data_IF_018134821365
#
_entry.id   IF_018134821365
#
_cell.length_a   1.000
_cell.length_b   1.000
_cell.length_c   1.000
_cell.angle_alpha   90.00
_cell.angle_beta   90.00
_cell.angle_gamma   90.00
#
_symmetry.space_group_name_H-M   'P 1'
#
loop_
_entity.id
_entity.type
_entity.pdbx_description
1 polymer ?
#
# COMPACT_ATOMS: atom_id res chain seq x y z
N UNK A 1 5.40 39.54 -40.98
CA UNK A 1 6.22 37.84 -41.03
C UNK A 1 5.19 36.86 -40.82
N UNK A 2 4.78 36.52 -41.48
CA UNK A 2 3.82 34.94 -41.51
C UNK A 2 4.72 33.75 -41.81
N UNK A 3 4.72 33.32 -40.43
CA UNK A 3 5.06 31.69 -40.50
C UNK A 3 4.51 31.15 -41.88
N UNK A 4 5.33 30.58 -42.69
CA UNK A 4 4.99 29.55 -43.76
C UNK A 4 4.37 28.31 -42.95
N UNK A 5 2.83 28.19 -43.36
CA UNK A 5 2.00 27.00 -43.04
C UNK A 5 2.92 25.59 -42.90
N UNK A 6 3.86 25.11 -43.53
CA UNK A 6 4.74 23.98 -43.06
C UNK A 6 5.68 23.64 -41.74
N UNK A 7 6.32 25.16 -41.26
CA UNK A 7 6.50 25.67 -40.25
C UNK A 7 5.76 25.41 -39.05
N UNK A 8 4.57 25.94 -39.21
CA UNK A 8 3.42 25.71 -38.06
C UNK A 8 2.80 24.08 -37.97
N UNK A 9 3.24 23.29 -39.02
CA UNK A 9 2.53 22.07 -38.64
C UNK A 9 3.65 21.03 -37.79
N UNK A 10 4.81 21.57 -38.46
CA UNK A 10 6.62 21.16 -37.94
C UNK A 10 6.53 21.14 -35.95
N UNK A 11 5.69 22.48 -35.71
CA UNK A 11 6.34 23.07 -34.09
C UNK A 11 4.85 22.39 -33.69
N UNK A 12 3.70 22.16 -34.19
CA UNK A 12 2.63 21.08 -34.01
C UNK A 12 2.98 19.86 -33.89
N UNK A 13 3.46 19.15 -34.12
CA UNK A 13 4.30 17.91 -34.36
C UNK A 13 5.04 17.85 -33.83
N UNK A 14 6.28 18.40 -33.26
CA UNK A 14 7.59 18.33 -31.68
C UNK A 14 6.31 19.00 -30.72
N UNK A 15 5.16 19.79 -30.68
CA UNK A 15 4.27 19.71 -29.07
C UNK A 15 3.50 18.56 -29.00
N UNK A 16 3.15 17.78 -30.23
CA UNK A 16 2.38 16.45 -29.77
C UNK A 16 2.88 15.87 -29.50
N UNK A 17 4.44 15.54 -29.80
CA UNK A 17 5.51 14.39 -29.62
C UNK A 17 6.19 14.71 -28.07
N UNK A 18 5.82 15.86 -27.50
CA UNK A 18 6.58 15.97 -26.16
C UNK A 18 5.53 16.36 -25.12
N UNK A 19 4.99 15.37 -24.03
CA UNK A 19 5.19 14.07 -23.48
C UNK A 19 4.36 13.09 -23.35
N UNK A 20 4.92 12.06 -24.39
CA UNK A 20 4.85 10.38 -23.88
C UNK A 20 6.33 11.04 -23.12
N UNK A 21 5.99 11.12 -21.38
CA UNK A 21 7.41 11.19 -20.70
C UNK A 21 6.35 9.43 -19.88
N UNK A 22 7.29 8.48 -20.55
CA UNK A 22 7.28 7.30 -20.26
C UNK A 22 8.09 7.59 -18.88
N UNK A 23 6.92 7.95 -17.67
CA UNK A 23 7.92 8.23 -16.43
C UNK A 23 8.22 6.79 -15.80
N UNK A 24 9.43 6.76 -16.25
CA UNK A 24 10.63 5.76 -15.72
C UNK A 24 10.39 6.54 -14.46
N UNK A 25 9.70 5.87 -13.36
CA UNK A 25 9.95 5.82 -12.80
C UNK A 25 11.59 5.55 -11.49
N UNK A 26 12.56 7.08 -11.56
CA UNK A 26 13.49 6.43 -11.51
C UNK A 26 13.84 5.26 -10.29
N UNK A 27 14.47 4.65 -9.93
CA UNK A 27 15.15 3.89 -9.17
C UNK A 27 15.84 4.76 -7.68
N UNK A 28 14.94 5.01 -6.14
CA UNK A 28 15.82 5.17 -5.52
C UNK A 28 16.75 4.83 -5.00
N UNK A 29 18.21 5.14 -4.28
CA UNK A 29 18.92 3.86 -3.82
C UNK A 29 18.85 4.04 -2.32
N UNK A 30 18.75 3.30 -1.40
CA UNK A 30 18.71 3.03 0.27
C UNK A 30 19.51 1.57 0.62
N UNK A 31 19.29 1.47 1.68
CA UNK A 31 19.46 0.11 2.50
C UNK A 31 18.76 -0.68 2.63
N UNK A 32 18.35 -1.99 2.62
CA UNK A 32 17.48 -3.00 2.86
C UNK A 32 17.99 -3.77 4.45
N UNK A 33 17.50 -4.27 5.52
CA UNK A 33 17.50 -4.97 5.96
C UNK A 33 16.09 -5.88 6.61
N UNK A 34 16.72 -7.55 7.48
CA UNK A 34 15.30 -7.73 7.56
C UNK A 34 15.07 -7.79 9.58
N UNK A 35 14.40 -8.58 9.64
CA UNK A 35 13.62 -9.10 10.73
C UNK A 35 13.49 -10.58 10.88
N UNK A 36 13.12 -11.22 11.96
CA UNK A 36 13.63 -12.73 11.91
C UNK A 36 12.11 -13.12 12.52
N UNK A 37 11.25 -14.39 11.97
CA UNK A 37 10.17 -14.69 12.39
C UNK A 37 9.64 -16.14 12.28
N UNK A 38 9.42 -16.49 13.37
CA UNK A 38 9.19 -18.10 13.31
C UNK A 38 8.91 -18.94 12.27
N UNK A 39 7.64 -18.78 11.11
CA UNK A 39 7.06 -19.05 9.94
C UNK A 39 7.32 -17.84 8.47
N UNK A 40 8.21 -17.08 9.07
CA UNK A 40 8.99 -16.49 7.47
C UNK A 40 7.95 -15.08 7.13
N UNK A 41 6.94 -14.88 7.70
CA UNK A 41 5.84 -14.06 7.69
C UNK A 41 6.38 -12.42 7.98
N UNK A 42 5.57 -11.70 8.19
CA UNK A 42 5.30 -10.39 8.74
C UNK A 42 4.54 -10.06 10.32
N UNK A 43 4.69 -9.08 10.92
CA UNK A 43 4.34 -9.67 12.58
C UNK A 43 2.45 -8.64 12.11
N UNK A 44 1.73 -9.52 12.92
CA UNK A 44 0.64 -8.81 12.95
C UNK A 44 0.39 -7.65 13.80
N UNK A 45 1.07 -7.11 14.76
CA UNK A 45 1.44 -6.17 14.94
C UNK A 45 1.73 -4.45 14.41
N UNK A 46 2.24 -4.93 13.53
CA UNK A 46 2.59 -3.69 12.61
C UNK A 46 2.01 -2.19 12.30
N UNK A 47 2.61 -1.05 12.47
CA UNK A 47 2.01 0.13 12.78
C UNK A 47 0.89 0.74 11.76
N UNK A 48 0.49 0.19 10.62
CA UNK A 48 -0.56 -0.13 9.61
C UNK A 48 -1.75 -0.15 10.06
N UNK A 49 -1.65 -1.53 11.39
CA UNK A 49 -2.83 -1.92 11.64
C UNK A 49 -4.05 -2.93 11.14
N UNK A 50 -3.15 -3.43 10.04
CA UNK A 50 -3.90 -4.77 9.07
C UNK A 50 -4.06 -6.16 10.04
N UNK A 51 -3.48 -6.35 11.04
CA UNK A 51 -3.82 -7.37 11.65
C UNK A 51 -2.85 -8.20 11.17
N UNK A 52 -3.30 -9.84 11.51
CA UNK A 52 -3.34 -10.83 10.96
C UNK A 52 -2.94 -10.81 9.08
N UNK A 53 -4.24 -10.39 8.52
CA UNK A 53 -4.11 -9.92 6.98
C UNK A 53 -2.79 -9.10 6.80
N UNK A 54 -2.38 -8.57 7.22
CA UNK A 54 -1.20 -7.60 7.20
C UNK A 54 0.20 -8.55 7.02
N UNK A 55 -0.22 -9.08 8.03
CA UNK A 55 1.04 -10.25 8.25
C UNK A 55 1.45 -11.15 6.98
N UNK A 56 0.16 -11.68 6.39
CA UNK A 56 0.42 -12.66 5.46
C UNK A 56 0.75 -12.02 4.37
N UNK A 57 -0.50 -11.05 3.76
CA UNK A 57 -0.22 -10.28 2.37
C UNK A 57 -0.40 -11.35 1.83
N UNK A 58 -1.62 -12.33 1.45
CA UNK A 58 -1.13 -13.42 0.52
C UNK A 58 -1.31 -13.59 -0.82
N UNK A 59 -1.68 -12.40 -1.62
CA UNK A 59 -0.95 -12.02 -2.62
C UNK A 59 0.30 -11.94 -2.88
N UNK A 60 1.01 -11.54 -2.27
CA UNK A 60 2.33 -10.74 -1.86
C UNK A 60 2.90 -12.12 -1.35
N UNK A 61 2.04 -13.35 -1.04
CA UNK A 61 2.86 -14.65 -0.06
C UNK A 61 3.92 -13.94 0.89
N UNK A 62 3.06 -13.30 2.10
CA UNK A 62 3.87 -12.79 3.25
C UNK A 62 5.18 -12.15 2.73
N UNK A 63 5.11 -11.41 1.66
CA UNK A 63 6.50 -10.40 1.18
C UNK A 63 6.11 -8.78 1.97
N UNK A 64 6.24 -8.41 2.48
CA UNK A 64 6.08 -7.33 3.45
C UNK A 64 7.08 -6.32 3.96
N UNK A 65 7.29 -5.22 4.10
CA UNK A 65 8.36 -4.66 5.23
C UNK A 65 7.55 -3.62 6.08
N UNK A 66 8.52 -3.33 7.04
CA UNK A 66 7.83 -2.09 7.77
C UNK A 66 8.96 -0.85 7.29
N UNK A 67 8.73 0.51 6.94
CA UNK A 67 9.40 1.12 5.80
C UNK A 67 9.53 2.41 6.81
N UNK A 68 10.99 3.28 6.65
CA UNK A 68 11.35 4.55 7.18
C UNK A 68 10.39 5.83 6.94
N UNK A 69 10.61 6.43 6.35
CA UNK A 69 9.56 8.02 5.51
C UNK A 69 8.98 7.54 5.08
N UNK A 70 8.81 6.85 4.26
CA UNK A 70 7.92 5.97 3.48
C UNK A 70 6.35 5.60 3.80
N UNK A 71 6.48 5.42 5.47
CA UNK A 71 5.36 5.15 6.24
C UNK A 71 4.51 6.37 6.49
N UNK A 72 5.25 7.91 5.92
CA UNK A 72 4.62 9.04 5.40
C UNK A 72 2.87 8.89 6.81
N UNK A 73 3.13 8.91 8.32
CA UNK A 73 2.10 9.37 9.06
C UNK A 73 0.75 8.13 8.83
N UNK A 74 1.39 7.11 8.24
CA UNK A 74 0.17 5.41 7.84
C UNK A 74 -0.31 5.87 6.88
N UNK A 75 -0.01 7.26 5.77
CA UNK A 75 -0.80 7.43 4.37
C UNK A 75 -0.12 6.48 3.66
N UNK A 76 1.33 5.90 3.83
CA UNK A 76 2.08 4.94 3.49
C UNK A 76 1.44 3.49 3.61
N UNK A 77 0.68 3.06 4.10
CA UNK A 77 0.42 2.04 4.47
C UNK A 77 -0.45 1.63 3.44
N UNK A 78 -0.16 -0.07 3.11
CA UNK A 78 -0.45 -1.07 1.70
C UNK A 78 0.36 0.09 0.31
N UNK A 79 1.07 0.38 0.35
CA UNK A 79 1.83 0.95 -1.09
C UNK A 79 2.63 0.09 -1.18
N UNK A 80 2.68 -0.51 -2.40
CA UNK A 80 3.68 -1.49 -3.16
C UNK A 80 5.30 -1.11 -3.61
N UNK A 81 5.73 -1.63 -3.48
CA UNK A 81 7.30 -1.31 -3.93
C UNK A 81 8.22 -2.63 -4.39
N UNK A 82 9.15 -2.23 -5.94
CA UNK A 82 9.75 -3.62 -6.44
C UNK A 82 11.05 -2.84 -5.52
N UNK A 83 12.18 -3.74 -4.82
CA UNK A 83 13.24 -3.57 -4.42
C UNK A 83 14.15 -4.43 -4.78
N UNK A 84 15.15 -4.05 -5.16
CA UNK A 84 16.34 -4.81 -6.09
C UNK A 84 17.69 -4.27 -4.91
N UNK A 85 18.52 -5.25 -4.73
CA UNK A 85 19.80 -5.28 -4.34
C UNK A 85 21.23 -5.02 -5.39
N UNK A 86 21.80 -4.50 -5.05
CA UNK A 86 22.79 -4.40 -5.65
C UNK A 86 24.19 -4.94 -5.85
N UNK A 87 24.44 -5.86 -5.12
CA UNK A 87 25.30 -6.84 -5.41
C UNK A 87 25.37 -7.60 -6.60
N UNK A 88 25.87 -7.87 -7.84
CA UNK A 88 25.39 -7.30 -9.06
C UNK A 88 25.73 -9.46 -8.97
N UNK A 89 26.27 -10.01 -8.59
CA UNK A 89 26.78 -11.62 -7.83
C UNK A 89 25.86 -12.15 -7.33
N UNK A 90 24.58 -11.76 -6.82
CA UNK A 90 23.78 -12.06 -5.73
C UNK A 90 22.18 -11.46 -6.22
N UNK A 91 22.10 -10.85 -6.90
CA UNK A 91 20.57 -10.22 -6.85
C UNK A 91 20.15 -10.97 -8.48
N UNK A 92 18.80 -10.64 -7.91
CA UNK A 92 18.17 -11.65 -8.75
C UNK A 92 17.36 -9.79 -8.99
N UNK A 93 17.23 -10.05 -10.63
CA UNK A 93 17.64 -8.83 -11.84
C UNK A 93 15.94 -7.98 -11.63
N UNK A 94 14.34 -9.19 -10.96
CA UNK A 94 13.40 -8.49 -10.77
C UNK A 94 13.46 -7.75 -9.06
N UNK A 95 13.83 -8.96 -8.48
CA UNK A 95 14.16 -8.49 -6.91
C UNK A 95 12.77 -8.78 -6.52
N UNK A 96 12.34 -8.08 -5.15
CA UNK A 96 11.36 -8.42 -4.01
C UNK A 96 10.49 -7.37 -4.01
N UNK A 97 9.35 -7.74 -4.89
CA UNK A 97 7.98 -7.14 -4.70
C UNK A 97 6.94 -7.40 -3.44
N UNK A 98 6.85 -6.38 -2.80
CA UNK A 98 6.10 -6.59 -1.44
C UNK A 98 5.61 -4.89 -1.09
N UNK A 99 5.32 -5.16 0.43
CA UNK A 99 3.68 -4.09 0.69
C UNK A 99 4.27 -3.55 2.22
N UNK A 100 4.17 -1.87 2.19
CA UNK A 100 4.81 -1.41 3.55
C UNK A 100 3.39 -2.46 4.09
N UNK A 101 3.95 -2.67 5.67
CA UNK A 101 2.86 -2.71 5.96
C UNK A 101 2.71 -2.40 7.39
N UNK A 102 4.26 -1.92 8.00
CA UNK A 102 4.62 -1.31 9.35
C UNK A 102 5.69 -0.12 9.29
N UNK A 103 5.74 0.46 10.37
CA UNK A 103 7.00 1.22 10.33
C UNK A 103 7.83 0.88 10.99
N UNK A 104 9.49 0.84 10.00
CA UNK A 104 10.51 0.40 10.39
C UNK A 104 12.32 1.50 10.27
N UNK A 105 12.56 1.29 11.26
CA UNK A 105 13.92 2.09 11.12
C UNK A 105 15.41 1.23 11.49
N UNK A 106 16.35 1.60 10.93
CA UNK A 106 17.32 1.02 10.89
C UNK A 106 18.66 1.83 10.53
N UNK A 107 19.90 1.41 10.21
CA UNK A 107 20.96 2.28 9.69
C UNK A 107 20.57 2.54 8.36
N UNK A 108 20.26 3.91 8.26
CA UNK A 108 19.83 4.69 6.71
C UNK A 108 19.01 3.31 5.81
N UNK A 109 18.38 2.40 6.76
CA UNK A 109 17.36 1.36 5.89
C UNK A 109 16.24 2.25 5.61
N UNK A 110 15.53 2.38 4.11
CA UNK A 110 14.44 2.46 4.18
C UNK A 110 13.11 0.92 4.36
N UNK A 111 13.61 -0.15 4.34
CA UNK A 111 13.29 -1.40 4.47
C UNK A 111 13.58 -2.21 5.23
N UNK A 112 12.80 -2.50 6.59
CA UNK A 112 13.29 -3.87 7.38
C UNK A 112 12.45 -5.21 6.65
N UNK A 113 12.49 -5.32 6.14
CA UNK A 113 12.02 -6.42 5.29
C UNK A 113 11.78 -7.75 6.22
N UNK A 114 10.74 -8.75 5.89
CA UNK A 114 10.01 -9.73 6.15
C UNK A 114 11.02 -10.34 5.31
N UNK A 115 11.52 -11.93 6.30
CA UNK A 115 12.56 -13.31 6.02
C UNK A 115 11.86 -13.43 4.67
N UNK A 116 10.63 -13.70 3.91
CA UNK A 116 10.03 -14.02 2.53
C UNK A 116 10.46 -12.80 1.49
N UNK A 117 10.28 -11.52 1.88
CA UNK A 117 10.94 -10.46 1.44
C UNK A 117 12.13 -9.90 1.30
N UNK A 118 12.96 -10.29 1.77
CA UNK A 118 14.28 -10.42 1.58
C UNK A 118 15.18 -11.60 1.39
N UNK A 119 14.50 -12.98 0.92
CA UNK A 119 15.14 -13.71 0.11
C UNK A 119 14.69 -13.38 -0.75
N UNK A 120 13.93 -12.93 -1.40
CA UNK A 120 13.40 -12.09 -3.04
C UNK A 120 14.72 -11.40 -3.42
N UNK A 121 15.07 -10.68 -2.88
CA UNK A 121 16.43 -10.08 -3.48
C UNK A 121 17.45 -10.95 -4.15
N UNK A 122 17.35 -11.90 -3.57
CA UNK A 122 18.61 -13.28 -4.20
C UNK A 122 17.78 -14.02 -5.72
N UNK A 123 18.98 -14.12 -6.63
CA UNK A 123 18.94 -14.63 -7.70
C UNK A 123 18.53 -16.70 -7.85
N UNK A 124 18.47 -16.88 -6.48
CA UNK A 124 18.62 -18.09 -6.11
C UNK A 124 18.89 -18.14 -4.35
N UNK A 125 18.63 -19.83 -3.87
CA UNK A 125 18.66 -20.12 -2.75
C UNK A 125 20.13 -19.59 -1.67
N UNK A 126 20.88 -20.16 -2.70
CA UNK A 126 22.75 -19.84 -2.55
C UNK A 126 22.56 -18.22 -2.07
N UNK A 127 22.21 -17.77 -3.16
CA UNK A 127 22.41 -16.08 -3.32
C UNK A 127 21.44 -15.37 -1.80
N UNK A 128 20.66 -15.78 -1.82
CA UNK A 128 19.61 -15.40 -1.12
C UNK A 128 20.23 -15.51 0.57
N UNK A 129 20.95 -16.80 0.69
CA UNK A 129 21.38 -17.15 2.34
C UNK A 129 22.75 -16.48 2.06
N UNK A 130 23.29 -16.20 1.16
CA UNK A 130 24.76 -15.03 0.97
C UNK A 130 24.17 -13.61 1.31
N UNK A 131 23.50 -13.54 0.26
CA UNK A 131 22.84 -11.67 1.15
C UNK A 131 22.16 -11.87 2.51
N UNK A 132 21.87 -12.34 3.14
CA UNK A 132 21.52 -12.71 4.59
C UNK A 132 22.70 -12.33 5.60
N UNK A 133 24.08 -12.95 4.87
CA UNK A 133 25.09 -12.84 5.65
C UNK A 133 25.37 -11.29 5.81
N UNK A 134 24.99 -10.47 4.78
CA UNK A 134 25.72 -9.60 5.15
C UNK A 134 24.69 -8.31 5.93
N UNK A 135 23.56 -9.25 6.49
CA UNK A 135 22.98 -7.88 7.08
C UNK A 135 21.88 -6.93 7.06
N UNK A 136 22.40 -5.87 6.45
CA UNK A 136 22.31 -5.05 5.45
C UNK A 136 22.93 -4.94 4.13
N UNK A 137 22.12 -4.82 3.00
CA UNK A 137 22.74 -4.98 1.68
C UNK A 137 22.08 -3.30 1.19
N UNK A 138 23.06 -2.98 0.13
CA UNK A 138 22.38 -1.82 -0.59
C UNK A 138 21.52 -2.22 -1.33
N UNK A 139 20.66 -1.44 -1.91
CA UNK A 139 19.14 -1.38 -2.45
C UNK A 139 19.18 -0.51 -3.77
N UNK A 140 18.22 -0.71 -4.75
CA UNK A 140 17.42 0.52 -5.11
C UNK A 140 15.86 0.07 -4.97
N UNK A 141 15.49 1.10 -5.08
CA UNK A 141 13.41 0.75 -4.59
C UNK A 141 12.88 1.58 -5.75
N UNK A 142 11.14 1.10 -6.34
CA UNK A 142 10.61 2.20 -6.78
C UNK A 142 9.23 2.08 -6.46
N UNK A 143 8.24 2.58 -6.17
CA UNK A 143 6.79 2.64 -5.84
C UNK A 143 6.66 1.61 -7.13
N UNK A 144 5.39 0.88 -7.03
CA UNK A 144 4.76 0.13 -8.02
C UNK A 144 3.65 0.16 -8.16
N UNK A 145 2.24 0.05 -8.46
CA UNK A 145 1.14 -0.63 -8.65
C UNK A 145 0.86 -1.78 -7.84
N UNK A 146 -0.12 -1.55 -6.98
CA UNK A 146 -0.31 -2.84 -6.19
C UNK A 146 -1.17 -4.03 -7.10
N UNK A 147 -1.15 -4.75 -6.97
CA UNK A 147 -2.02 -5.62 -7.93
C UNK A 147 -2.64 -6.68 -6.98
N UNK A 148 -3.96 -6.86 -6.75
CA UNK A 148 -4.48 -8.06 -5.61
C UNK A 148 -5.93 -8.45 -6.69
N UNK A 149 -6.34 -9.78 -6.59
CA UNK A 149 -7.54 -10.21 -7.68
C UNK A 149 -8.91 -10.21 -6.58
N UNK A 150 -9.91 -9.48 -6.96
CA UNK A 150 -11.05 -9.08 -6.28
C UNK A 150 -11.16 -7.60 -5.81
N UNK A 151 -11.90 -7.32 -4.93
CA UNK A 151 -12.68 -6.02 -4.86
C UNK A 151 -11.76 -5.71 -3.64
N UNK A 152 -11.92 -4.28 -3.39
CA UNK A 152 -11.71 -3.38 -2.40
C UNK A 152 -12.17 -4.08 -0.84
N UNK A 153 -11.39 -4.23 0.63
CA UNK A 153 -12.07 -4.64 1.16
C UNK A 153 -12.60 -3.71 2.53
N UNK A 154 -13.80 -3.48 3.59
CA UNK A 154 -13.77 -2.97 4.43
C UNK A 154 -13.66 -4.34 5.43
N UNK A 155 -12.58 -3.92 6.42
CA UNK A 155 -11.79 -4.90 7.41
C UNK A 155 -12.74 -4.28 8.84
N UNK A 156 -13.63 -4.27 9.76
CA UNK A 156 -13.80 -3.96 10.79
C UNK A 156 -12.74 -4.28 11.89
N UNK A 157 -12.24 -3.51 12.36
CA UNK A 157 -11.35 -3.58 13.66
C UNK A 157 -11.83 -5.07 15.00
N UNK A 158 -10.84 -5.79 15.32
CA UNK A 158 -11.03 -6.18 16.44
C UNK A 158 -11.52 -5.47 17.86
N UNK A 159 -10.93 -4.12 17.87
CA UNK A 159 -10.74 -3.28 18.70
C UNK A 159 -12.09 -2.48 18.42
N UNK A 160 -13.36 -2.54 17.34
CA UNK A 160 -14.69 -1.88 17.59
C UNK A 160 -15.55 -2.64 18.63
N UNK A 161 -16.88 -1.77 18.89
CA UNK A 161 -17.72 -2.11 19.41
C UNK A 161 -18.97 -2.06 19.16
N UNK A 162 -20.26 -2.50 18.76
CA UNK A 162 -21.54 -2.43 18.29
C UNK A 162 -22.61 -2.72 19.03
N UNK A 163 -23.50 -1.24 19.69
CA UNK A 163 -22.65 -0.23 19.44
C UNK A 163 -21.55 0.25 20.13
N UNK A 164 -21.02 1.69 19.89
CA UNK A 164 -20.23 2.50 20.70
C UNK A 164 -18.86 2.90 19.95
N UNK A 165 -18.15 2.04 19.11
CA UNK A 165 -16.97 2.33 18.28
C UNK A 165 -16.87 1.55 16.84
N UNK A 166 -16.52 2.57 16.40
CA UNK A 166 -16.34 1.92 15.18
C UNK A 166 -14.81 2.13 14.38
N UNK A 167 -14.40 1.57 14.25
CA UNK A 167 -12.62 1.57 13.45
C UNK A 167 -12.86 0.66 12.16
N UNK A 168 -12.39 0.77 11.25
CA UNK A 168 -12.05 0.41 9.88
C UNK A 168 -10.56 -0.30 9.37
N UNK A 169 -9.86 -0.83 8.45
CA UNK A 169 -9.21 -0.80 7.32
C UNK A 169 -9.80 -1.09 6.27
N UNK A 170 -9.35 -0.04 5.22
CA UNK A 170 -9.22 -0.57 4.07
C UNK A 170 -8.13 -0.95 3.10
N UNK A 171 -8.67 -2.37 2.57
CA UNK A 171 -7.73 -3.35 2.28
C UNK A 171 -8.32 -3.85 0.90
N UNK A 172 -6.96 -4.29 0.08
CA UNK A 172 -6.47 -4.44 -1.53
C UNK A 172 -7.18 -3.18 -2.33
N UNK A 173 -5.72 -2.07 -1.85
CA UNK A 173 -6.42 -1.24 -2.52
C UNK A 173 -5.47 -1.51 -3.49
N UNK A 174 -5.61 -1.50 -4.56
CA UNK A 174 -5.02 -1.86 -6.05
C UNK A 174 -4.73 -0.44 -6.24
N UNK A 175 -3.58 -0.17 -7.79
CA UNK A 175 -3.30 0.59 -8.12
C UNK A 175 -1.87 1.65 -7.06
N UNK A 176 -1.38 2.39 -7.79
CA UNK A 176 -0.78 3.90 -7.23
C UNK A 176 -1.32 4.63 -6.41
N UNK A 177 -2.25 4.03 -5.15
CA UNK A 177 -2.89 5.10 -4.32
C UNK A 177 -2.93 5.10 -3.12
N UNK A 178 -2.97 5.95 -2.66
CA UNK A 178 -3.23 5.96 -0.46
C UNK A 178 -4.51 6.36 -0.20
N UNK A 179 -5.30 5.47 0.60
CA UNK A 179 -6.19 6.27 0.72
C UNK A 179 -5.99 7.21 1.75
N UNK A 180 -6.68 7.84 1.22
CA UNK A 180 -7.04 9.79 2.00
C UNK A 180 -8.02 10.08 2.92
N UNK A 181 -8.97 9.45 2.72
CA UNK A 181 -10.17 9.52 3.66
C UNK A 181 -11.34 9.12 3.49
N UNK A 182 -11.77 8.26 4.66
CA UNK A 182 -13.08 7.83 4.85
C UNK A 182 -14.23 8.90 5.46
N UNK A 183 -15.33 7.94 5.16
CA UNK A 183 -16.79 8.99 5.88
C UNK A 183 -17.39 7.48 5.89
N UNK A 184 -18.39 8.21 6.94
CA UNK A 184 -20.07 6.87 6.97
C UNK A 184 -20.60 8.22 6.54
N UNK A 185 -22.14 7.32 6.24
CA UNK A 185 -23.02 7.85 5.72
C UNK A 185 -24.18 8.02 7.32
N UNK A 186 -24.80 9.20 7.77
CA UNK A 186 -25.60 9.26 8.99
C UNK A 186 -26.00 10.98 8.95
N UNK A 187 -27.30 10.21 9.49
CA UNK A 187 -28.70 11.31 9.11
C UNK A 187 -28.88 12.29 8.01
N UNK A 188 -28.58 11.96 6.81
CA UNK A 188 -28.74 12.95 5.66
C UNK A 188 -26.99 13.14 5.69
N UNK A 189 -26.00 12.82 6.06
CA UNK A 189 -25.01 13.81 5.69
C UNK A 189 -23.67 12.51 5.81
N UNK A 190 -22.46 12.66 5.07
CA UNK A 190 -21.35 12.02 5.07
C UNK A 190 -20.61 12.65 6.34
N UNK A 191 -20.19 11.86 7.33
CA UNK A 191 -19.14 12.39 8.21
C UNK A 191 -17.93 11.75 8.54
N UNK A 192 -17.02 12.19 8.40
CA UNK A 192 -15.65 12.04 8.31
C UNK A 192 -14.96 11.34 9.23
N UNK A 193 -14.49 10.13 9.34
CA UNK A 193 -13.72 9.22 10.25
C UNK A 193 -12.24 9.60 10.16
N UNK A 194 -11.81 9.51 11.46
CA UNK A 194 -10.53 10.19 11.97
C UNK A 194 -9.57 8.54 11.74
N UNK A 195 -8.18 9.60 11.07
CA UNK A 195 -6.91 8.16 11.17
C UNK A 195 -6.23 8.43 12.32
N UNK A 196 -6.55 7.56 13.09
CA UNK A 196 -5.73 7.51 14.05
C UNK A 196 -4.57 7.06 14.65
N UNK A 197 -4.30 5.30 13.88
CA UNK A 197 -3.45 5.23 13.64
C UNK A 197 -2.93 4.06 12.81
N UNK A 198 -1.58 4.76 12.17
CA UNK A 198 -1.60 4.24 10.58
C UNK A 198 -2.26 4.29 9.07
N UNK A 199 -2.95 2.84 8.86
CA UNK A 199 -4.32 2.79 8.32
C UNK A 199 -5.75 2.98 8.63
N UNK A 200 -5.63 2.64 9.99
CA UNK A 200 -7.00 2.75 10.92
C UNK A 200 -7.25 4.10 11.05
N UNK A 201 -8.98 3.87 10.55
CA UNK A 201 -10.01 5.00 10.32
C UNK A 201 -10.78 4.61 11.30
N UNK A 202 -11.58 6.02 12.22
CA UNK A 202 -12.04 5.65 13.40
C UNK A 202 -13.09 6.26 13.23
N UNK A 203 -14.29 5.79 14.51
CA UNK A 203 -15.86 7.13 14.47
C UNK A 203 -16.33 6.38 15.83
N UNK A 204 -16.27 7.88 16.54
CA UNK A 204 -16.60 7.08 18.04
C UNK A 204 -18.35 7.65 17.89
N UNK A 205 -19.16 6.45 18.69
CA UNK A 205 -20.53 6.39 18.68
C UNK A 205 -21.22 6.22 17.01
N UNK A 206 -21.14 5.33 16.58
CA UNK A 206 -21.18 5.02 14.97
C UNK A 206 -22.82 5.29 14.93
N UNK A 207 -23.92 5.24 13.54
CA UNK A 207 -25.11 5.58 13.86
C UNK A 207 -25.45 3.84 14.62
N UNK A 208 -26.78 3.81 15.27
CA UNK A 208 -27.31 2.63 15.22
C UNK A 208 -27.96 2.21 13.75
N UNK A 209 -27.82 1.17 13.42
CA UNK A 209 -28.15 0.33 12.43
C UNK A 209 -27.04 0.28 11.09
N UNK A 210 -28.02 -0.07 10.32
CA UNK A 210 -26.81 0.20 8.77
C UNK A 210 -25.88 1.09 8.97
N UNK A 211 -24.14 0.47 8.22
CA UNK A 211 -23.56 1.85 8.03
C UNK A 211 -22.67 1.39 6.60
N UNK A 212 -23.33 3.01 5.71
CA UNK A 212 -22.75 2.84 4.70
C UNK A 212 -21.27 3.72 4.32
N UNK A 213 -20.15 3.42 3.95
CA UNK A 213 -19.04 4.11 3.78
C UNK A 213 -18.42 4.71 2.19
N UNK A 214 -18.05 5.66 2.50
CA UNK A 214 -17.13 5.84 0.90
C UNK A 214 -15.81 6.41 1.64
N UNK A 215 -14.94 6.44 0.60
CA UNK A 215 -13.67 6.65 0.56
C UNK A 215 -12.86 7.40 -0.63
N UNK A 216 -11.82 8.26 -0.49
CA UNK A 216 -11.02 8.80 -1.46
C UNK A 216 -9.45 8.10 -1.39
N UNK A 217 -8.88 8.14 -2.51
CA UNK A 217 -7.78 7.84 -3.10
C UNK A 217 -7.14 8.96 -3.72
N UNK A 218 -5.34 8.91 -3.61
CA UNK A 218 -4.98 9.93 -4.11
C UNK A 218 -4.83 9.53 -5.76
N UNK A 219 -4.77 10.49 -6.12
CA UNK A 219 -4.68 10.51 -7.75
C UNK A 219 -6.41 10.54 -8.70
N UNK A 220 -7.50 10.81 -7.75
CA UNK A 220 -8.69 10.63 -7.81
C UNK A 220 -9.47 11.90 -7.36
N UNK A 221 -9.77 12.51 -8.28
CA UNK A 221 -11.14 13.82 -7.91
C UNK A 221 -11.93 13.58 -6.90
N UNK A 222 -12.65 12.59 -7.40
CA UNK A 222 -14.47 12.15 -6.78
C UNK A 222 -13.78 10.84 -5.46
N UNK A 223 -15.20 10.78 -4.43
CA UNK A 223 -14.94 9.81 -3.74
C UNK A 223 -15.72 8.36 -5.06
N UNK A 224 -15.13 7.26 -4.13
CA UNK A 224 -15.36 6.05 -4.30
C UNK A 224 -16.59 5.45 -3.26
N UNK A 225 -18.15 5.97 -3.37
CA UNK A 225 -18.96 4.76 -2.83
C UNK A 225 -19.15 3.62 -3.92
N UNK A 226 -19.23 2.11 -2.97
CA UNK A 226 -19.29 1.09 -2.93
C UNK A 226 -20.83 1.00 -3.24
N UNK A 227 -21.72 1.52 -2.51
CA UNK A 227 -23.13 1.22 -2.71
C UNK A 227 -23.14 0.02 -2.47
N UNK A 228 -22.51 -0.64 -1.13
CA UNK A 228 -22.76 -1.46 -0.57
C UNK A 228 -23.21 -1.22 1.01
N UNK A 229 -23.82 -1.64 2.03
CA UNK A 229 -24.16 -1.80 3.16
C UNK A 229 -23.32 -2.75 4.13
N UNK A 230 -22.97 -2.07 5.10
CA UNK A 230 -22.76 -2.98 6.15
C UNK A 230 -23.84 -3.07 7.25
N UNK A 231 -24.45 -4.50 7.44
CA UNK A 231 -25.66 -4.97 8.17
C UNK A 231 -25.27 -4.30 9.68
N UNK A 232 -26.23 -4.23 10.34
CA UNK A 232 -26.48 -3.56 11.56
C UNK A 232 -26.09 -4.28 12.44
N UNK A 233 -25.97 -5.68 12.31
CA UNK A 233 -25.47 -6.68 13.71
C UNK A 233 -24.08 -6.97 12.87
N UNK A 234 -23.26 -6.10 12.52
CA UNK A 234 -21.44 -6.14 12.09
C UNK A 234 -21.29 -6.43 13.52
N UNK A 235 -19.83 -7.50 13.24
CA UNK A 235 -19.47 -7.89 14.24
C UNK A 235 -17.41 -7.42 14.03
N UNK A 236 -17.08 -7.26 15.25
CA UNK A 236 -15.93 -6.91 15.05
C UNK A 236 -14.76 -8.05 14.48
N UNK A 237 -13.87 -7.88 13.68
CA UNK A 237 -13.16 -8.50 12.92
C UNK A 237 -13.92 -8.87 11.13
N UNK A 238 -15.03 -8.33 11.18
CA UNK A 238 -15.81 -9.09 9.86
C UNK A 238 -15.25 -8.33 8.84
N UNK A 239 -15.42 -9.09 7.49
CA UNK A 239 -14.74 -8.18 6.61
C UNK A 239 -15.77 -8.29 5.44
N UNK A 240 -16.05 -7.25 4.93
CA UNK A 240 -17.12 -7.10 4.23
C UNK A 240 -16.19 -7.06 2.26
N UNK A 241 -16.33 -7.53 1.45
CA UNK A 241 -15.70 -7.07 0.02
C UNK A 241 -16.75 -6.41 -0.45
N UNK A 242 -16.08 -5.03 -0.74
CA UNK A 242 -17.50 -4.08 -1.92
C UNK A 242 -17.07 -4.89 -3.39
N UNK A 243 -17.89 -4.36 -4.16
CA UNK A 243 -17.91 -4.65 -5.37
C UNK A 243 -16.88 -3.40 -6.25
N UNK A 244 -16.22 -2.88 -5.79
CA UNK A 244 -15.16 -2.25 -6.50
C UNK A 244 -13.85 -2.42 -6.60
N UNK A 245 -13.55 -1.92 -7.94
CA UNK A 245 -11.97 -2.69 -7.86
C UNK A 245 -11.18 -0.91 -8.76
N UNK A 246 -10.14 -0.86 -8.12
CA UNK A 246 -9.04 0.10 -8.00
C UNK A 246 -8.48 -0.80 -9.51
N UNK A 247 -7.83 0.44 -10.42
CA UNK A 247 -6.74 -0.31 -11.47
C UNK A 247 -5.24 0.85 -11.19
#
# INVERSE_FOLDING_TARGET
>A
MELSFKHQLGLVCVILLFPALCYCQEYTKSRATFYSTSDGYGTPTGACGFGEYGRKMNWYGGRVAGVSGLWRNGAGCGTCYQVRCLVPELCDTNGAYLVATDQGYGDRTDFVMSPRAFLKLGRNEYSSEELKKYGTVDIEYKRVPCTYTGNVLFHIKETSTNPGYFALVILNVNGIHDVTAVELYQMGQWKSLNRNSGAVFDFPNPPSGEIRLRFRVSGMSDWVDPMIVIPSNWQPGNTYATKVQLK
#
